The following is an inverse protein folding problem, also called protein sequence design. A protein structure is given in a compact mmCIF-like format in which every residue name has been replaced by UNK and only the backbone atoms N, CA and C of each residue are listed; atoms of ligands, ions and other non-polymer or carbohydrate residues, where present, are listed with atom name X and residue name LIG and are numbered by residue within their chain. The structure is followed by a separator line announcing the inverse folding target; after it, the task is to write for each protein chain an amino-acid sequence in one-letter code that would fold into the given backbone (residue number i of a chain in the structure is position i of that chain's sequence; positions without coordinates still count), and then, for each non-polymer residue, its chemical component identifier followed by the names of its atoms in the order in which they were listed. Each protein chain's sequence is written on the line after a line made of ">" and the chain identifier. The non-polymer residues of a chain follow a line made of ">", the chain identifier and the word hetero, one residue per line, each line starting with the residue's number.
data_IF_438591636141
#
_entry.id   IF_438591636141
#
_cell.length_a   1.000
_cell.length_b   1.000
_cell.length_c   1.000
_cell.angle_alpha   90.00
_cell.angle_beta   90.00
_cell.angle_gamma   90.00
#
_symmetry.space_group_name_H-M   'P 1'
#
loop_
_entity.id
_entity.type
_entity.pdbx_description
1 polymer ?
#
# COMPACT_ATOMS: atom_id res chain seq x y z
N UNK A 1 53.21 -28.66 -29.43
CA UNK A 1 53.08 -28.67 -27.70
C UNK A 1 52.50 -26.90 -27.49
N UNK A 2 51.17 -26.89 -27.21
CA UNK A 2 50.61 -26.19 -26.25
C UNK A 2 50.26 -24.98 -27.23
N UNK A 3 48.87 -23.85 -27.35
CA UNK A 3 47.84 -24.28 -26.76
C UNK A 3 47.15 -23.05 -27.30
N UNK A 4 45.74 -23.53 -27.63
CA UNK A 4 44.56 -24.49 -27.02
C UNK A 4 44.17 -23.33 -25.85
N UNK A 5 43.18 -22.38 -26.31
CA UNK A 5 41.87 -21.61 -25.37
C UNK A 5 41.11 -20.66 -25.70
N UNK A 6 40.25 -21.56 -26.43
CA UNK A 6 39.09 -21.36 -26.44
C UNK A 6 38.11 -20.45 -25.33
N UNK A 7 37.91 -19.14 -25.83
CA UNK A 7 36.91 -18.06 -25.58
C UNK A 7 35.63 -18.68 -25.41
N UNK A 8 35.32 -19.64 -24.86
CA UNK A 8 34.01 -20.12 -25.12
C UNK A 8 33.16 -20.50 -23.44
N UNK A 9 31.88 -19.72 -23.41
CA UNK A 9 31.08 -20.39 -22.03
C UNK A 9 30.92 -19.13 -21.11
N UNK A 10 30.11 -18.19 -21.20
CA UNK A 10 29.19 -18.10 -20.52
C UNK A 10 28.03 -17.59 -21.32
N UNK A 11 27.25 -18.44 -22.32
CA UNK A 11 26.17 -17.73 -22.57
C UNK A 11 25.13 -18.58 -21.65
N UNK A 12 24.44 -17.66 -20.56
CA UNK A 12 23.14 -18.00 -19.90
C UNK A 12 21.96 -18.52 -20.78
N UNK A 13 22.25 -20.15 -21.32
CA UNK A 13 21.04 -20.90 -21.39
C UNK A 13 19.95 -21.14 -20.44
N UNK A 14 18.67 -20.47 -20.53
CA UNK A 14 17.74 -21.71 -19.61
C UNK A 14 17.24 -21.30 -18.33
N UNK A 15 16.43 -20.20 -18.03
CA UNK A 15 15.20 -20.96 -17.55
C UNK A 15 13.84 -19.85 -17.56
N UNK A 16 13.71 -19.71 -18.95
CA UNK A 16 12.72 -19.43 -19.92
C UNK A 16 12.07 -20.78 -19.68
N UNK A 17 10.55 -20.95 -18.45
CA UNK A 17 9.51 -21.90 -18.91
C UNK A 17 9.06 -22.14 -20.32
N UNK A 18 10.13 -22.74 -21.11
CA UNK A 18 9.59 -23.23 -22.38
C UNK A 18 8.30 -24.34 -22.42
N UNK A 19 6.89 -23.69 -22.73
CA UNK A 19 5.95 -24.71 -22.68
C UNK A 19 4.44 -23.77 -23.11
N UNK A 20 4.23 -22.78 -22.38
CA UNK A 20 2.95 -22.25 -22.51
C UNK A 20 2.54 -21.70 -23.51
N UNK A 21 1.59 -21.77 -24.02
CA UNK A 21 0.72 -21.18 -25.45
C UNK A 21 0.58 -20.08 -25.10
N UNK A 22 1.14 -19.18 -26.14
CA UNK A 22 0.96 -17.51 -25.95
C UNK A 22 -0.57 -17.04 -25.50
N UNK A 23 -1.56 -17.71 -25.95
CA UNK A 23 -3.08 -17.81 -25.86
C UNK A 23 -3.33 -18.09 -24.29
N UNK A 24 -2.97 -18.95 -23.77
CA UNK A 24 -2.59 -19.85 -22.26
C UNK A 24 -2.16 -19.02 -21.46
N UNK A 25 -1.40 -18.31 -21.79
CA UNK A 25 -0.35 -17.70 -21.19
C UNK A 25 -1.30 -15.64 -20.85
N UNK A 26 -1.13 -15.69 -22.00
CA UNK A 26 -2.84 -14.62 -21.85
C UNK A 26 -4.00 -14.29 -21.28
N UNK A 27 -4.80 -15.65 -21.53
CA UNK A 27 -5.60 -15.75 -20.68
C UNK A 27 -5.79 -16.15 -19.39
N UNK A 28 -4.46 -16.70 -18.69
CA UNK A 28 -3.80 -16.19 -17.07
C UNK A 28 -3.88 -14.80 -16.50
N UNK A 29 -3.23 -13.91 -17.50
CA UNK A 29 -2.81 -12.85 -17.21
C UNK A 29 -4.46 -12.06 -16.93
N UNK A 30 -5.25 -12.24 -18.35
CA UNK A 30 -6.75 -11.69 -17.58
C UNK A 30 -7.13 -12.20 -16.87
N UNK A 31 -6.85 -13.79 -16.54
CA UNK A 31 -8.19 -14.13 -14.88
C UNK A 31 -7.05 -13.52 -13.66
N UNK A 32 -5.66 -13.19 -13.76
CA UNK A 32 -5.18 -12.80 -12.40
C UNK A 32 -5.77 -10.58 -12.39
N UNK A 33 -5.48 -10.06 -13.58
CA UNK A 33 -5.94 -9.27 -14.11
C UNK A 33 -7.36 -8.81 -13.15
N UNK A 34 -8.37 -9.76 -13.06
CA UNK A 34 -9.54 -9.74 -13.20
C UNK A 34 -10.03 -9.52 -11.68
N UNK A 35 -9.21 -11.03 -11.04
CA UNK A 35 -9.01 -11.27 -9.45
C UNK A 35 -8.49 -9.98 -9.01
N UNK A 36 -7.60 -9.02 -9.52
CA UNK A 36 -7.20 -7.95 -8.91
C UNK A 36 -7.83 -6.51 -8.91
N UNK A 37 -8.18 -6.49 -10.32
CA UNK A 37 -10.12 -5.51 -10.41
C UNK A 37 -10.78 -5.79 -9.12
N UNK A 38 -11.61 -7.08 -9.32
CA UNK A 38 -12.22 -7.46 -7.82
C UNK A 38 -11.70 -7.04 -6.52
N UNK A 39 -10.46 -7.82 -6.20
CA UNK A 39 -10.37 -7.11 -5.15
C UNK A 39 -10.14 -5.66 -4.71
N UNK A 40 -9.66 -4.66 -5.97
CA UNK A 40 -10.13 -3.21 -5.73
C UNK A 40 -11.40 -2.67 -5.68
N UNK A 41 -12.34 -3.33 -6.28
CA UNK A 41 -13.70 -2.67 -5.99
C UNK A 41 -13.95 -3.16 -4.74
N UNK A 42 -13.68 -4.24 -3.79
CA UNK A 42 -13.97 -4.59 -2.50
C UNK A 42 -13.74 -3.08 -1.28
N UNK A 43 -12.08 -3.34 -2.28
CA UNK A 43 -11.59 -1.86 -1.19
C UNK A 43 -12.14 -0.80 -1.06
N UNK A 44 -12.55 -0.42 -2.94
CA UNK A 44 -13.11 1.09 -2.79
C UNK A 44 -14.57 1.40 -2.12
N UNK A 45 -15.22 -0.26 -2.28
CA UNK A 45 -16.36 -0.06 -1.14
C UNK A 45 -15.91 -0.28 0.20
N UNK A 46 -14.96 -0.66 0.82
CA UNK A 46 -14.68 -0.57 2.34
C UNK A 46 -14.14 0.57 2.62
N UNK A 47 -13.35 1.24 2.11
CA UNK A 47 -12.93 2.75 1.77
C UNK A 47 -14.06 3.56 1.97
N UNK A 48 -15.39 3.27 0.43
CA UNK A 48 -16.24 4.48 0.74
C UNK A 48 -17.28 4.07 2.03
N UNK A 49 -17.62 3.16 2.70
CA UNK A 49 -18.37 2.60 3.62
C UNK A 49 -17.12 2.75 5.22
N UNK A 50 -16.06 3.63 4.95
CA UNK A 50 -15.36 3.62 6.13
C UNK A 50 -15.14 2.70 6.89
N UNK A 51 -15.45 1.17 6.12
CA UNK A 51 -15.07 -0.26 7.45
C UNK A 51 -13.48 0.04 6.82
N UNK A 52 -12.51 0.67 8.10
CA UNK A 52 -11.24 0.36 8.34
C UNK A 52 -10.79 -1.15 8.58
N UNK A 53 -11.11 -1.52 9.15
CA UNK A 53 -10.70 -2.76 9.41
C UNK A 53 -10.74 -4.22 8.48
N UNK A 54 -11.83 -4.07 7.40
CA UNK A 54 -12.00 -4.83 6.35
C UNK A 54 -10.90 -4.29 5.45
N UNK A 55 -10.99 -2.88 4.92
CA UNK A 55 -9.78 -2.32 4.28
C UNK A 55 -8.31 -3.17 5.06
N UNK A 56 -8.06 -3.10 5.64
CA UNK A 56 -7.18 -3.70 6.68
C UNK A 56 -6.71 -4.97 6.06
N UNK A 57 -7.57 -6.19 6.61
CA UNK A 57 -7.81 -7.71 6.36
C UNK A 57 -7.59 -7.42 4.69
N UNK A 58 -7.82 -7.02 4.02
CA UNK A 58 -7.34 -7.57 2.61
C UNK A 58 -6.56 -6.67 1.64
N UNK A 59 -5.19 -6.22 2.66
CA UNK A 59 -4.08 -5.78 2.12
C UNK A 59 -3.27 -6.80 1.39
N UNK A 60 -3.17 -7.92 2.36
CA UNK A 60 -2.76 -9.22 1.95
C UNK A 60 -3.02 -9.75 0.94
N UNK A 61 -4.47 -10.78 1.00
CA UNK A 61 -4.78 -10.50 -0.22
C UNK A 61 -4.52 -10.15 -1.41
N UNK A 62 -4.49 -8.80 -1.33
CA UNK A 62 -3.98 -7.82 -2.36
C UNK A 62 -2.88 -7.75 -2.86
N UNK A 63 -1.75 -8.46 -1.48
CA UNK A 63 -0.17 -8.14 -2.36
C UNK A 63 0.01 -9.55 -2.51
N UNK A 64 -0.59 -10.35 -2.05
CA UNK A 64 -0.32 -12.08 -3.31
C UNK A 64 -0.97 -11.94 -4.85
N UNK A 65 -2.01 -11.23 -4.48
CA UNK A 65 -2.84 -10.62 -5.86
C UNK A 65 -1.49 -10.09 -6.98
N UNK A 66 -1.17 -9.00 -6.57
CA UNK A 66 -0.07 -8.25 -6.89
C UNK A 66 0.67 -8.99 -7.23
N UNK A 67 1.31 -9.66 -6.71
CA UNK A 67 2.93 -10.48 -7.19
C UNK A 67 2.29 -11.71 -8.21
N UNK A 68 1.65 -12.52 -7.76
CA UNK A 68 1.01 -13.21 -9.27
C UNK A 68 0.84 -12.64 -10.34
N UNK A 69 -0.26 -11.48 -10.06
CA UNK A 69 -0.14 -10.47 -11.50
C UNK A 69 1.15 -10.22 -12.47
N UNK A 70 2.00 -9.30 -11.17
CA UNK A 70 3.62 -9.48 -12.20
C UNK A 70 3.83 -10.49 -12.53
N UNK A 71 4.33 -11.57 -11.56
CA UNK A 71 5.02 -12.78 -12.56
C UNK A 71 4.19 -13.06 -14.02
N UNK A 72 2.82 -13.28 -13.96
CA UNK A 72 2.62 -13.52 -15.53
C UNK A 72 2.49 -12.63 -16.38
N UNK A 73 2.34 -11.57 -15.72
CA UNK A 73 3.12 -9.87 -16.88
C UNK A 73 4.23 -9.94 -17.55
N UNK A 74 5.42 -10.71 -16.24
CA UNK A 74 6.79 -10.85 -16.77
C UNK A 74 7.10 -11.74 -17.73
N UNK A 75 6.18 -12.92 -17.41
CA UNK A 75 6.41 -13.91 -18.15
C UNK A 75 5.61 -13.53 -20.05
N UNK A 76 4.67 -12.87 -19.75
CA UNK A 76 3.61 -12.48 -20.93
C UNK A 76 5.19 -11.08 -21.69
N UNK A 77 5.44 -10.62 -20.88
CA UNK A 77 6.51 -9.54 -22.14
C UNK A 77 7.78 -10.16 -22.32
N UNK A 78 8.23 -11.28 -21.48
CA UNK A 78 9.30 -12.21 -22.11
C UNK A 78 8.88 -13.17 -23.15
N UNK A 79 7.86 -13.26 -23.29
CA UNK A 79 7.12 -13.67 -25.03
C UNK A 79 6.93 -12.94 -25.88
N UNK A 80 6.91 -11.42 -25.99
CA UNK A 80 6.39 -10.27 -26.46
C UNK A 80 6.80 -10.23 -27.73
N UNK A 81 7.66 -11.24 -28.32
CA UNK A 81 7.72 -11.20 -29.85
C UNK A 81 6.95 -12.40 -30.52
N UNK A 82 6.93 -13.66 -29.64
CA UNK A 82 6.12 -14.73 -30.16
C UNK A 82 4.61 -14.61 -30.26
N UNK A 83 3.88 -13.48 -29.41
CA UNK A 83 2.78 -13.04 -28.86
C UNK A 83 2.24 -11.85 -30.24
N UNK A 84 3.45 -11.09 -31.08
CA UNK A 84 2.62 -10.03 -31.95
C UNK A 84 2.44 -11.22 -33.09
N UNK A 85 2.57 -12.25 -33.22
CA UNK A 85 2.10 -12.83 -34.68
C UNK A 85 1.25 -14.38 -34.14
N UNK A 86 0.88 -14.74 -33.00
CA UNK A 86 -0.02 -15.91 -32.48
C UNK A 86 -0.90 -15.98 -31.66
N UNK A 87 -1.10 -14.34 -31.23
CA UNK A 87 -2.11 -13.89 -30.29
C UNK A 87 -3.00 -13.67 -30.77
N UNK A 88 -4.56 -14.46 -30.23
CA UNK A 88 -5.69 -14.24 -30.91
C UNK A 88 -6.29 -12.78 -30.95
N UNK A 89 -7.05 -12.19 -31.69
CA UNK A 89 -7.46 -11.07 -31.47
C UNK A 89 -8.02 -10.31 -30.73
N UNK A 90 -8.87 -11.05 -30.35
CA UNK A 90 -9.79 -11.48 -29.30
C UNK A 90 -9.13 -11.28 -28.10
N UNK A 91 -8.12 -11.98 -27.58
CA UNK A 91 -7.73 -11.33 -26.67
C UNK A 91 -6.36 -10.41 -26.94
N UNK A 92 -6.14 -10.22 -27.48
CA UNK A 92 -5.35 -8.40 -27.57
C UNK A 92 -6.40 -8.02 -27.16
N UNK A 93 -7.89 -7.68 -28.09
CA UNK A 93 -8.12 -6.51 -27.97
C UNK A 93 -8.95 -7.27 -26.07
N UNK A 94 -9.35 -7.65 -25.48
CA UNK A 94 -9.61 -7.74 -24.02
C UNK A 94 -8.29 -7.55 -23.29
N UNK A 95 -7.19 -8.09 -23.91
CA UNK A 95 -5.93 -7.49 -22.73
C UNK A 95 -6.11 -6.47 -23.02
N UNK A 96 -5.79 -5.30 -23.46
CA UNK A 96 -6.05 -3.87 -24.04
C UNK A 96 -7.35 -3.39 -23.15
N UNK A 97 -8.52 -3.98 -23.37
CA UNK A 97 -9.68 -3.22 -22.50
C UNK A 97 -9.88 -3.72 -21.06
N UNK A 98 -8.65 -4.71 -20.71
CA UNK A 98 -8.29 -5.13 -19.28
C UNK A 98 -7.61 -3.45 -18.30
N UNK A 99 -6.53 -3.45 -19.18
CA UNK A 99 -5.67 -2.26 -19.26
C UNK A 99 -6.18 -1.37 -18.78
N UNK A 100 -7.21 -0.84 -19.75
CA UNK A 100 -7.98 0.41 -19.20
C UNK A 100 -8.64 0.55 -18.34
N UNK A 101 -9.72 -0.21 -18.55
CA UNK A 101 -10.30 -0.78 -16.83
C UNK A 101 -9.64 -0.61 -15.61
N UNK A 102 -8.53 -1.80 -15.13
CA UNK A 102 -7.76 -1.56 -14.72
C UNK A 102 -6.95 -0.27 -14.01
N UNK A 103 -6.80 0.65 -14.99
CA UNK A 103 -6.23 2.18 -14.72
C UNK A 103 -7.27 3.03 -14.41
N UNK A 104 -8.50 3.05 -14.56
CA UNK A 104 -9.64 3.67 -14.00
C UNK A 104 -10.51 2.99 -12.40
N UNK A 105 -10.11 1.49 -12.43
CA UNK A 105 -10.12 1.41 -11.07
C UNK A 105 -9.55 1.94 -10.03
N UNK A 106 -8.33 1.31 -10.68
CA UNK A 106 -6.66 2.31 -9.94
C UNK A 106 -6.97 3.65 -9.38
N UNK A 107 -7.38 4.72 -10.35
CA UNK A 107 -7.51 5.99 -10.28
C UNK A 107 -8.82 6.00 -8.92
N UNK A 108 -10.01 5.74 -9.24
CA UNK A 108 -11.20 5.39 -8.25
C UNK A 108 -10.44 4.97 -6.91
N UNK A 109 -10.02 3.74 -6.88
CA UNK A 109 -8.95 3.59 -5.29
C UNK A 109 -8.01 4.47 -4.55
N UNK A 110 -7.43 5.23 -5.62
CA UNK A 110 -6.33 6.50 -5.12
C UNK A 110 -7.09 7.59 -4.58
N UNK A 111 -7.93 7.87 -5.03
CA UNK A 111 -8.82 8.83 -5.06
C UNK A 111 -9.73 8.55 -3.67
N UNK A 112 -10.47 7.75 -3.16
CA UNK A 112 -11.08 6.88 -2.28
C UNK A 112 -9.68 6.74 -1.02
N UNK A 113 -9.14 6.49 -0.52
CA UNK A 113 -7.68 6.46 -0.20
C UNK A 113 -7.62 7.70 -0.07
N UNK A 114 -7.68 8.74 -0.22
CA UNK A 114 -7.36 10.48 -0.29
C UNK A 114 -8.16 10.87 0.09
N UNK A 115 -9.47 10.46 0.29
CA UNK A 115 -10.42 10.84 1.04
C UNK A 115 -10.49 10.54 2.03
N UNK A 116 -10.13 9.37 2.72
CA UNK A 116 -9.92 8.82 3.59
C UNK A 116 -8.89 9.01 4.75
N UNK A 117 -7.72 9.83 4.15
CA UNK A 117 -6.72 9.98 4.86
C UNK A 117 -7.56 11.68 5.17
N UNK A 118 -8.00 12.39 4.14
CA UNK A 118 -8.19 13.99 4.79
C UNK A 118 -9.42 13.88 5.73
N UNK A 119 -9.76 12.60 6.11
CA UNK A 119 -11.28 12.54 7.17
C UNK A 119 -10.48 11.91 8.65
N UNK A 120 -9.10 11.22 7.98
CA UNK A 120 -8.33 10.84 9.03
C UNK A 120 -8.04 12.13 10.30
N UNK A 121 -7.34 12.74 8.86
CA UNK A 121 -6.42 13.96 9.77
C UNK A 121 -7.47 14.86 10.06
N UNK A 122 -8.85 15.36 9.83
CA UNK A 122 -9.77 16.12 10.87
C UNK A 122 -10.31 15.87 11.48
N UNK A 123 -10.01 14.15 11.91
CA UNK A 123 -10.28 13.45 13.17
C UNK A 123 -9.05 13.29 14.06
N UNK A 124 -8.23 13.43 13.76
CA UNK A 124 -7.02 13.54 14.31
C UNK A 124 -6.77 14.79 14.75
N UNK A 125 -7.39 16.20 14.35
CA UNK A 125 -7.04 17.49 14.72
C UNK A 125 -8.32 17.39 15.89
N UNK A 126 -9.49 17.05 15.45
CA UNK A 126 -10.68 17.31 16.39
C UNK A 126 -10.36 16.26 17.75
N UNK A 127 -9.48 15.42 17.81
CA UNK A 127 -9.22 14.61 19.25
C UNK A 127 -8.11 15.30 19.68
N UNK A 128 -7.19 15.83 19.00
CA UNK A 128 -6.22 16.59 19.60
C UNK A 128 -6.54 18.08 20.19
N UNK A 129 -7.61 18.61 19.77
CA UNK A 129 -8.51 19.97 20.23
C UNK A 129 -9.28 19.73 21.19
N UNK A 130 -9.94 18.53 21.33
CA UNK A 130 -10.78 17.74 22.43
C UNK A 130 -9.88 17.83 23.57
N UNK A 131 -8.61 16.93 23.45
CA UNK A 131 -7.75 17.07 24.43
C UNK A 131 -7.13 18.45 25.17
N UNK A 132 -6.72 19.20 24.17
CA UNK A 132 -6.58 20.40 25.00
C UNK A 132 -7.37 21.38 25.57
N UNK A 133 -8.82 21.48 24.89
CA UNK A 133 -10.02 21.84 25.68
C UNK A 133 -10.17 21.22 27.11
N UNK A 134 -9.94 19.54 27.17
CA UNK A 134 -9.93 19.29 28.38
C UNK A 134 -8.85 19.48 29.47
N UNK A 135 -7.77 19.29 28.84
CA UNK A 135 -6.45 20.10 29.48
C UNK A 135 -6.61 21.05 30.09
N UNK A 136 -7.22 22.53 29.59
CA UNK A 136 -7.83 23.65 29.41
C UNK A 136 -9.04 23.65 30.68
N UNK A 137 -9.91 22.70 30.68
CA UNK A 137 -10.67 23.08 31.47
C UNK A 137 -10.79 22.39 32.72
N UNK A 138 -9.63 21.63 32.83
CA UNK A 138 -8.90 20.82 33.97
C UNK A 138 -7.56 21.50 34.72
N UNK A 139 -6.96 22.50 34.07
CA UNK A 139 -6.36 23.35 34.38
C UNK A 139 -6.96 24.66 34.66
N UNK A 140 -7.85 25.56 34.87
CA UNK A 140 -8.54 26.25 35.17
C UNK A 140 -7.31 28.15 35.66
N UNK A 141 -6.27 27.90 34.87
CA UNK A 141 -5.55 29.00 34.96
C UNK A 141 -6.14 30.59 35.17
N UNK A 142 -6.63 30.59 36.49
CA UNK A 142 -7.50 31.96 36.76
C UNK A 142 -6.71 33.08 36.85
N UNK A 143 -6.02 33.79 35.23
CA UNK A 143 -5.88 34.89 35.19
C UNK A 143 -7.29 35.91 36.13
N UNK A 144 -7.00 36.18 37.17
CA UNK A 144 -7.11 37.06 37.70
C UNK A 144 -6.54 38.78 37.02
N UNK A 145 -7.96 39.41 36.86
CA UNK A 145 -7.93 40.74 36.75
C UNK A 145 -7.23 41.47 37.60
N UNK A 146 -6.05 41.53 37.69
CA UNK A 146 -4.51 41.66 38.51
C UNK A 146 -3.64 41.08 38.72
N UNK A 147 -3.13 41.14 37.82
CA UNK A 147 -1.47 40.35 37.18
C UNK A 147 -0.91 39.44 38.39
N UNK A 148 -1.72 38.83 38.96
CA UNK A 148 -1.29 38.19 40.63
C UNK A 148 -1.11 36.69 39.89
N UNK A 149 -0.30 35.88 39.70
CA UNK A 149 -0.41 34.46 39.55
C UNK A 149 -0.32 33.59 40.84
N UNK A 150 -1.83 33.69 41.68
CA UNK A 150 -1.72 32.60 42.67
C UNK A 150 -0.54 31.49 42.94
N UNK A 151 0.39 31.68 43.74
CA UNK A 151 0.93 30.68 43.36
C UNK A 151 0.54 29.18 44.63
N UNK A 152 0.24 28.30 42.92
CA UNK A 152 -0.21 26.66 43.46
C UNK A 152 1.78 26.09 44.50
N UNK A 153 0.44 25.26 45.56
CA UNK A 153 1.73 25.13 46.75
C UNK A 153 2.65 24.10 45.87
N UNK A 154 4.10 24.68 46.20
CA UNK A 154 5.33 24.06 45.82
C UNK A 154 5.38 22.89 47.05
N UNK A 155 5.16 22.20 46.92
CA UNK A 155 5.36 20.73 47.43
C UNK A 155 7.06 20.67 47.69
N UNK A 156 7.29 20.88 48.89
CA UNK A 156 8.96 21.34 49.31
C UNK A 156 8.70 19.18 49.64
N UNK A 157 10.28 18.95 48.76
CA UNK A 157 10.49 17.75 48.40
C UNK A 157 11.91 17.90 49.73
N UNK A 158 11.13 17.74 50.78
CA UNK A 158 12.12 17.51 52.01
C UNK A 158 13.49 16.17 51.85
N UNK A 159 14.33 16.50 51.74
CA UNK A 159 15.54 15.43 51.92
C UNK A 159 15.92 15.51 53.00
N UNK A 160 15.69 14.67 53.83
CA UNK A 160 16.35 14.69 55.13
C UNK A 160 16.90 13.13 55.50
N UNK A 161 18.47 12.77 55.93
CA UNK A 161 19.40 11.85 56.48
C UNK A 161 20.53 11.36 55.48
N UNK A 162 20.96 10.88 55.21
CA UNK A 162 22.43 11.30 56.02
C UNK A 162 23.44 10.07 55.82
N UNK A 163 24.46 10.60 56.06
CA UNK A 163 26.25 9.60 56.52
C UNK A 163 26.91 10.88 56.04
N UNK A 164 28.05 11.11 56.54
CA UNK A 164 29.28 10.78 57.82
C UNK A 164 30.06 10.09 57.07
N UNK A 165 31.31 10.80 56.63
CA UNK A 165 32.67 10.21 57.05
C UNK A 165 33.29 12.11 57.14
#
# INVERSE_FOLDING_TARGET
>A
MNAGGNTAMATREDSAPLGTDPNTLAREVLARARGLAQIHEKETGALEAAQVEVFMAMQEEKLAAVEAYQESMVALLAQREELAGALDPALRAALAETQIDFALLTQRNKEALARMQRCMARLADKICAMAKAEVRAASPVGYGQNGGSAPGALRTVATSKGEVV
#
